data_IF_897486953059
#
_entry.id   IF_897486953059
#
_cell.length_a   1.000
_cell.length_b   1.000
_cell.length_c   1.000
_cell.angle_alpha   90.00
_cell.angle_beta   90.00
_cell.angle_gamma   90.00
#
_symmetry.space_group_name_H-M   'P 1'
#
loop_
_entity.id
_entity.type
_entity.pdbx_description
1 polymer ?
#
# COMPACT_ATOMS: atom_id res chain seq x y z
N UNK A 1 1.70 41.32 20.67
CA UNK A 1 1.93 41.04 19.05
C UNK A 1 1.35 39.73 18.68
N UNK A 2 0.44 40.18 18.11
CA UNK A 2 -0.12 38.54 17.35
C UNK A 2 0.57 38.04 16.25
N UNK A 3 1.22 36.67 16.06
CA UNK A 3 1.49 36.11 14.90
C UNK A 3 1.37 36.13 13.81
N UNK A 4 0.38 37.24 13.07
CA UNK A 4 0.20 37.53 12.20
C UNK A 4 1.11 39.03 12.24
N UNK A 5 0.86 40.06 13.16
CA UNK A 5 1.82 41.02 13.06
C UNK A 5 3.39 40.78 13.63
N UNK A 6 3.49 39.92 14.19
CA UNK A 6 5.07 39.47 13.98
C UNK A 6 5.41 38.79 12.62
N UNK A 7 4.84 38.15 12.06
CA UNK A 7 5.03 37.98 10.61
C UNK A 7 5.52 39.33 9.87
N UNK A 8 4.38 40.24 9.52
CA UNK A 8 4.12 41.41 8.71
C UNK A 8 5.97 42.28 9.42
N UNK A 9 6.09 42.27 10.63
CA UNK A 9 7.08 42.92 11.01
C UNK A 9 8.49 42.05 10.59
N UNK A 10 8.31 40.85 10.69
CA UNK A 10 9.58 40.55 10.14
C UNK A 10 9.77 40.06 8.62
N UNK A 11 8.75 40.35 7.82
CA UNK A 11 8.90 40.52 6.29
C UNK A 11 9.83 42.21 6.01
N UNK A 12 9.56 43.24 7.27
CA UNK A 12 10.16 44.57 6.94
C UNK A 12 11.51 44.83 7.70
N UNK A 13 11.56 44.00 8.94
CA UNK A 13 12.70 44.35 9.39
C UNK A 13 13.96 43.10 8.60
N UNK A 14 13.32 42.03 8.00
CA UNK A 14 14.69 40.87 7.36
C UNK A 14 15.50 41.83 6.01
N UNK A 15 14.50 42.74 5.45
CA UNK A 15 15.10 43.92 4.23
C UNK A 15 16.38 44.80 4.82
N UNK A 16 15.78 45.26 5.63
CA UNK A 16 16.59 46.00 6.77
C UNK A 16 18.08 45.61 7.56
N UNK A 17 17.99 44.21 7.57
CA UNK A 17 18.86 43.29 8.81
C UNK A 17 19.79 42.34 7.21
N UNK A 18 19.05 42.54 6.35
CA UNK A 18 19.95 41.82 5.18
C UNK A 18 21.16 43.16 4.74
N UNK A 19 20.33 44.45 4.63
CA UNK A 19 21.41 45.82 3.83
C UNK A 19 22.21 46.05 5.08
N UNK A 20 22.17 46.09 6.46
CA UNK A 20 23.16 46.79 7.35
C UNK A 20 24.27 46.40 7.39
N UNK A 21 24.95 47.25 7.60
CA UNK A 21 26.65 46.57 8.30
C UNK A 21 26.52 45.99 9.94
N UNK A 22 27.76 45.14 9.98
CA UNK A 22 28.18 44.52 10.96
C UNK A 22 27.68 44.89 12.16
N UNK A 23 27.92 46.01 12.71
CA UNK A 23 27.28 46.61 13.95
C UNK A 23 26.29 47.29 14.04
N UNK A 24 25.74 47.75 12.70
CA UNK A 24 24.18 48.25 12.51
C UNK A 24 23.38 47.17 12.55
N UNK A 25 23.26 45.93 12.27
CA UNK A 25 22.64 44.64 12.58
C UNK A 25 22.73 44.34 13.83
N UNK A 26 23.61 44.24 14.85
CA UNK A 26 23.70 43.95 15.96
C UNK A 26 22.03 44.68 16.59
N UNK A 27 22.30 46.07 16.42
CA UNK A 27 21.09 46.80 17.28
C UNK A 27 19.71 46.59 16.61
N UNK A 28 19.47 45.92 14.58
CA UNK A 28 18.20 45.59 14.19
C UNK A 28 17.92 44.26 14.75
N UNK A 29 18.68 43.41 15.27
CA UNK A 29 18.58 42.32 16.46
C UNK A 29 18.00 42.35 17.42
N UNK A 30 18.43 43.19 18.07
CA UNK A 30 18.19 43.59 19.19
C UNK A 30 16.74 44.14 19.60
N UNK A 31 16.45 45.22 18.83
CA UNK A 31 15.28 45.63 18.66
C UNK A 31 14.27 44.41 18.13
N UNK A 32 14.34 43.91 17.02
CA UNK A 32 13.37 42.21 16.88
C UNK A 32 13.17 41.61 17.76
N UNK A 33 14.57 41.38 18.55
CA UNK A 33 14.03 40.19 20.09
C UNK A 33 13.54 40.99 20.91
N UNK A 34 13.17 42.00 21.25
CA UNK A 34 12.57 42.96 22.13
C UNK A 34 11.20 43.15 21.67
N UNK A 35 10.81 43.27 20.44
CA UNK A 35 9.49 43.55 20.15
C UNK A 35 8.72 42.17 19.99
N UNK A 36 9.44 41.20 19.21
CA UNK A 36 9.02 40.37 19.07
C UNK A 36 8.89 39.00 20.36
N UNK A 37 9.65 39.51 21.49
CA UNK A 37 9.51 38.23 22.41
C UNK A 37 10.49 37.23 22.22
N UNK A 38 11.82 37.13 21.15
CA UNK A 38 12.11 36.23 20.80
C UNK A 38 13.59 35.84 21.43
N UNK A 39 14.07 34.38 21.56
CA UNK A 39 15.68 34.66 22.15
C UNK A 39 16.54 34.56 20.59
N UNK A 40 17.63 35.30 21.27
CA UNK A 40 18.28 35.76 19.93
C UNK A 40 19.17 34.73 18.66
N UNK A 41 19.06 34.08 18.92
CA UNK A 41 19.48 32.43 18.15
C UNK A 41 18.47 31.97 17.27
N UNK A 42 16.85 32.38 17.96
CA UNK A 42 15.73 32.27 17.28
C UNK A 42 15.45 33.38 16.06
N UNK A 43 15.64 34.58 16.29
CA UNK A 43 15.48 35.68 15.43
C UNK A 43 16.95 35.77 14.78
N UNK A 44 17.74 35.40 14.58
CA UNK A 44 19.11 35.09 13.86
C UNK A 44 18.57 34.37 12.48
N UNK A 45 17.67 32.69 13.32
CA UNK A 45 17.74 32.03 12.02
C UNK A 45 16.49 32.43 11.35
N UNK A 46 15.54 33.13 11.89
CA UNK A 46 14.47 33.23 10.79
C UNK A 46 15.06 34.79 10.17
N UNK A 47 15.43 35.91 10.55
CA UNK A 47 16.09 36.65 9.82
C UNK A 47 17.17 36.60 8.14
N UNK A 48 17.77 35.47 9.01
CA UNK A 48 18.67 34.59 7.47
C UNK A 48 18.25 34.04 6.74
N UNK A 49 16.71 33.34 7.30
CA UNK A 49 16.33 31.72 6.09
C UNK A 49 15.90 32.84 4.75
N UNK A 50 16.93 32.25 3.75
CA UNK A 50 16.33 32.50 2.16
C UNK A 50 14.87 32.48 2.23
N UNK A 51 14.02 33.11 1.24
CA UNK A 51 12.98 33.17 1.05
C UNK A 51 12.71 32.30 -0.61
N UNK A 52 13.65 32.48 -0.94
CA UNK A 52 14.19 31.69 -2.34
C UNK A 52 13.59 29.81 -2.16
N UNK A 53 12.97 29.37 -2.17
CA UNK A 53 13.07 27.84 -2.30
C UNK A 53 13.59 27.74 -3.71
N UNK A 54 15.08 27.27 -3.16
CA UNK A 54 15.86 26.76 -4.29
C UNK A 54 15.24 25.78 -5.08
N UNK A 55 15.32 25.90 -6.22
CA UNK A 55 14.00 25.28 -7.74
C UNK A 55 14.63 23.69 -7.47
N UNK A 56 14.08 22.57 -6.89
CA UNK A 56 14.66 21.23 -6.59
C UNK A 56 14.91 21.35 -8.42
N UNK A 57 15.91 20.50 -8.18
CA UNK A 57 16.45 19.38 -9.39
C UNK A 57 15.48 18.93 -10.20
N UNK A 58 15.10 19.08 -11.07
CA UNK A 58 14.20 18.36 -11.94
C UNK A 58 14.38 17.18 -11.91
N UNK A 59 13.81 15.61 -11.55
CA UNK A 59 14.23 14.22 -11.28
C UNK A 59 14.51 13.92 -12.83
N UNK A 60 15.15 12.93 -13.50
CA UNK A 60 14.97 12.01 -14.78
C UNK A 60 13.34 12.11 -15.39
N UNK A 61 13.69 12.71 -16.76
CA UNK A 61 12.23 13.02 -17.00
C UNK A 61 11.72 11.28 -17.47
N UNK A 62 10.12 11.33 -16.71
CA UNK A 62 9.56 10.13 -16.51
C UNK A 62 9.51 9.54 -18.31
N UNK A 63 10.21 8.13 -18.82
CA UNK A 63 9.57 7.95 -19.91
C UNK A 63 8.33 8.08 -19.86
N UNK A 64 8.03 8.33 -21.85
CA UNK A 64 6.67 8.42 -22.27
C UNK A 64 5.57 8.01 -21.78
N UNK A 65 4.43 8.60 -21.64
CA UNK A 65 3.41 7.92 -21.20
C UNK A 65 2.67 7.13 -22.64
N UNK A 66 3.29 7.02 -23.30
CA UNK A 66 2.77 6.72 -24.80
C UNK A 66 3.69 5.44 -25.14
N UNK A 67 4.27 4.95 -24.13
CA UNK A 67 4.78 3.87 -24.63
C UNK A 67 4.38 1.97 -24.86
N UNK A 68 5.06 1.63 -26.04
CA UNK A 68 4.49 0.89 -25.69
C UNK A 68 4.08 -0.12 -24.37
N UNK A 69 5.54 0.17 -23.56
CA UNK A 69 5.62 -0.55 -22.40
C UNK A 69 4.33 -0.43 -21.52
N UNK A 70 3.69 0.55 -21.78
CA UNK A 70 2.46 1.10 -20.90
C UNK A 70 1.34 -0.36 -21.17
N UNK A 71 0.89 -0.18 -22.27
CA UNK A 71 -0.31 -0.99 -23.03
C UNK A 71 -0.32 -1.94 -22.47
N UNK A 72 1.05 -2.64 -22.60
CA UNK A 72 1.32 -4.18 -21.99
C UNK A 72 1.05 -4.55 -20.23
N UNK A 73 1.88 -3.72 -19.69
CA UNK A 73 1.68 -3.36 -18.58
C UNK A 73 0.43 -2.99 -17.85
N UNK A 74 -0.84 -2.08 -18.95
CA UNK A 74 -1.77 -2.25 -18.46
C UNK A 74 -2.59 -3.24 -18.09
N UNK A 75 -2.55 -3.89 -19.61
CA UNK A 75 -2.80 -5.12 -19.81
C UNK A 75 -2.49 -6.98 -18.80
N UNK A 76 -1.37 -6.70 -18.36
CA UNK A 76 -1.33 -7.80 -17.45
C UNK A 76 -1.64 -6.86 -15.73
N UNK A 77 -1.21 -5.80 -15.49
CA UNK A 77 -1.39 -5.02 -14.77
C UNK A 77 -3.31 -5.71 -14.08
N UNK A 78 -4.23 -5.54 -15.29
CA UNK A 78 -5.34 -5.42 -14.73
C UNK A 78 -5.74 -7.20 -14.83
N UNK A 79 -5.32 -7.82 -15.22
CA UNK A 79 -5.29 -9.61 -15.48
C UNK A 79 -5.11 -9.59 -13.96
N UNK A 80 -3.91 -9.40 -13.34
CA UNK A 80 -3.37 -9.79 -12.09
C UNK A 80 -3.99 -8.97 -11.34
N UNK A 81 -5.51 -8.32 -11.40
CA UNK A 81 -6.69 -7.84 -10.03
C UNK A 81 -5.83 -7.04 -9.28
N UNK A 82 -4.44 -5.95 -10.59
CA UNK A 82 -3.87 -5.25 -10.06
C UNK A 82 -2.58 -5.05 -8.93
N UNK A 83 -2.19 -6.28 -9.13
CA UNK A 83 -1.13 -6.35 -8.28
C UNK A 83 -0.51 -4.62 -8.26
N UNK A 84 0.36 -4.72 -6.70
CA UNK A 84 1.18 -3.41 -6.77
C UNK A 84 2.54 -3.67 -6.97
N UNK A 85 3.48 -2.06 -7.47
CA UNK A 85 4.46 -2.64 -8.68
C UNK A 85 5.65 -3.77 -7.76
N UNK A 86 5.40 -3.30 -6.61
CA UNK A 86 6.67 -4.49 -5.88
C UNK A 86 6.54 -6.16 -6.29
N UNK A 87 5.10 -6.47 -6.25
CA UNK A 87 4.68 -7.98 -6.73
C UNK A 87 4.35 -8.12 -8.34
N UNK A 88 3.88 -7.15 -8.99
CA UNK A 88 3.94 -7.20 -10.29
C UNK A 88 5.37 -7.01 -10.93
N UNK A 89 6.06 -6.50 -10.67
CA UNK A 89 7.53 -6.77 -11.31
C UNK A 89 8.11 -7.78 -11.25
N UNK A 90 7.72 -8.93 -9.83
CA UNK A 90 8.23 -10.64 -9.38
C UNK A 90 7.14 -11.05 -10.48
N UNK A 91 6.22 -11.12 -10.47
CA UNK A 91 5.10 -11.84 -11.41
C UNK A 91 5.79 -11.48 -12.85
N UNK A 92 6.45 -10.48 -13.43
CA UNK A 92 6.26 -10.28 -15.41
C UNK A 92 6.65 -11.36 -15.85
N UNK A 93 7.41 -11.94 -15.51
CA UNK A 93 8.46 -13.06 -16.15
C UNK A 93 7.68 -14.20 -16.20
N UNK A 94 6.72 -14.53 -15.49
CA UNK A 94 5.76 -15.99 -15.02
C UNK A 94 4.22 -15.31 -16.17
N UNK A 95 4.27 -14.10 -16.84
CA UNK A 95 3.06 -13.31 -16.88
C UNK A 95 3.46 -12.81 -18.59
N UNK A 96 4.46 -12.87 -18.73
CA UNK A 96 4.77 -12.73 -20.60
C UNK A 96 4.91 -13.55 -21.02
N UNK A 97 5.28 -14.45 -21.12
CA UNK A 97 4.84 -15.84 -22.23
C UNK A 97 3.06 -15.79 -22.17
N UNK A 98 2.24 -15.79 -21.37
CA UNK A 98 1.04 -16.03 -21.17
C UNK A 98 0.27 -14.48 -22.31
N UNK A 99 0.73 -13.47 -22.04
CA UNK A 99 0.80 -11.87 -23.09
C UNK A 99 0.92 -12.89 -24.22
N UNK A 100 2.07 -13.07 -24.15
CA UNK A 100 2.93 -13.34 -25.98
C UNK A 100 1.69 -14.37 -26.74
N UNK A 101 1.34 -15.60 -26.18
CA UNK A 101 -0.06 -15.86 -26.27
C UNK A 101 -1.39 -15.80 -26.78
N UNK A 102 -1.95 -14.80 -26.09
CA UNK A 102 -3.02 -14.03 -26.50
C UNK A 102 -3.14 -12.94 -27.54
N UNK A 103 -1.70 -11.93 -27.57
CA UNK A 103 -1.59 -10.80 -28.20
C UNK A 103 -0.52 -10.73 -29.11
N UNK A 104 0.22 -12.42 -29.39
CA UNK A 104 1.39 -12.30 -30.23
C UNK A 104 2.60 -11.68 -29.21
N UNK A 105 3.76 -12.46 -30.44
CA UNK A 105 4.77 -12.17 -29.81
C UNK A 105 5.46 -10.35 -29.79
N UNK A 106 6.46 -10.56 -28.44
CA UNK A 106 6.75 -9.36 -28.16
C UNK A 106 8.31 -9.29 -28.63
N UNK A 107 8.66 -8.01 -29.04
CA UNK A 107 9.97 -7.77 -29.82
C UNK A 107 10.68 -7.86 -28.74
N UNK A 108 12.01 -8.34 -28.79
CA UNK A 108 13.08 -9.11 -27.72
C UNK A 108 13.58 -7.82 -26.78
N UNK A 109 13.82 -6.92 -27.39
CA UNK A 109 14.07 -5.75 -26.33
C UNK A 109 12.69 -5.30 -25.65
N UNK A 110 11.29 -5.09 -26.18
CA UNK A 110 10.58 -4.92 -25.38
C UNK A 110 10.10 -5.71 -24.11
N UNK A 111 10.39 -6.87 -24.30
CA UNK A 111 10.09 -7.84 -23.47
C UNK A 111 11.62 -7.49 -22.12
N UNK A 112 12.77 -7.53 -22.49
CA UNK A 112 13.96 -7.11 -21.74
C UNK A 112 13.57 -5.96 -20.82
N UNK A 113 12.81 -4.70 -21.59
CA UNK A 113 13.07 -4.13 -20.82
C UNK A 113 11.53 -3.86 -20.22
N UNK A 114 10.55 -4.85 -20.36
CA UNK A 114 9.19 -5.28 -19.23
C UNK A 114 9.95 -5.56 -17.83
N UNK A 115 10.88 -6.61 -17.61
CA UNK A 115 11.60 -7.53 -16.64
C UNK A 115 12.70 -6.48 -15.85
N UNK A 116 13.26 -5.61 -16.79
CA UNK A 116 14.09 -4.69 -16.18
C UNK A 116 13.27 -3.61 -15.47
N UNK A 117 12.13 -3.70 -15.95
CA UNK A 117 11.48 -2.28 -14.53
C UNK A 117 11.49 -2.31 -13.31
N UNK A 118 11.92 -1.43 -12.89
CA UNK A 118 12.15 -1.08 -11.19
C UNK A 118 10.47 -0.71 -10.80
N UNK A 119 10.39 -0.95 -9.37
CA UNK A 119 8.46 -1.15 -8.91
C UNK A 119 8.30 0.60 -9.30
N UNK A 120 9.25 1.41 -8.81
CA UNK A 120 9.13 3.01 -8.55
C UNK A 120 9.14 3.40 -10.19
N UNK A 121 9.45 2.45 -11.09
CA UNK A 121 9.03 3.41 -12.56
C UNK A 121 7.49 2.03 -12.78
N UNK A 122 7.26 1.20 -12.69
CA UNK A 122 5.95 0.71 -12.82
C UNK A 122 4.76 1.41 -12.12
N UNK A 123 5.05 2.01 -10.62
CA UNK A 123 4.09 3.11 -10.33
C UNK A 123 3.98 4.36 -11.12
N UNK A 124 5.21 4.33 -11.84
CA UNK A 124 5.19 6.16 -12.67
C UNK A 124 4.31 5.80 -13.73
N UNK A 125 4.64 4.73 -14.34
CA UNK A 125 3.93 4.28 -15.66
C UNK A 125 2.45 4.26 -15.67
N UNK A 126 2.20 3.48 -14.26
CA UNK A 126 0.76 2.96 -14.04
C UNK A 126 0.08 3.91 -13.47
N UNK A 127 0.72 5.06 -13.24
CA UNK A 127 -0.08 6.18 -12.30
C UNK A 127 -1.08 7.01 -12.83
N UNK A 128 -0.78 7.16 -14.73
CA UNK A 128 -2.28 7.92 -15.07
C UNK A 128 -3.27 7.28 -15.32
N UNK A 129 -3.76 5.80 -14.85
CA UNK A 129 -4.64 4.91 -15.16
C UNK A 129 -5.15 4.59 -13.72
N UNK A 130 -3.84 4.25 -12.69
CA UNK A 130 -5.02 4.43 -11.80
C UNK A 130 -5.85 5.22 -11.33
N UNK A 131 -6.92 4.41 -10.81
CA UNK A 131 -8.57 5.40 -10.10
C UNK A 131 -7.87 6.19 -9.10
N UNK A 132 -7.24 7.61 -9.36
CA UNK A 132 -7.30 8.51 -8.08
C UNK A 132 -9.01 8.42 -7.32
N UNK A 133 -9.37 7.20 -6.83
CA UNK A 133 -10.52 7.67 -5.71
C UNK A 133 -9.90 8.71 -4.53
N UNK A 134 -10.63 10.20 -5.03
CA UNK A 134 -10.26 11.00 -3.72
C UNK A 134 -10.67 10.50 -2.58
N UNK A 135 -11.07 9.41 -2.67
CA UNK A 135 -11.93 8.79 -0.96
C UNK A 135 -10.99 8.10 -1.08
N UNK A 136 -10.35 8.09 0.38
CA UNK A 136 -9.37 7.42 1.37
C UNK A 136 -10.65 5.80 1.60
N UNK A 137 -10.14 5.19 0.94
CA UNK A 137 -10.86 3.79 1.33
C UNK A 137 -11.87 3.38 2.58
N UNK A 138 -13.42 3.44 2.36
CA UNK A 138 -14.22 3.90 3.59
C UNK A 138 -13.90 3.03 4.87
N UNK A 139 -13.81 2.64 5.76
CA UNK A 139 -13.52 2.23 6.60
C UNK A 139 -14.69 2.35 8.19
N UNK A 140 -15.22 1.02 8.58
CA UNK A 140 -15.55 0.97 9.45
C UNK A 140 -15.26 1.68 10.50
N UNK A 141 -14.09 1.62 10.87
CA UNK A 141 -13.22 2.10 11.60
C UNK A 141 -12.39 2.95 11.95
N UNK A 142 -12.61 3.77 13.01
CA UNK A 142 -11.89 5.07 13.48
C UNK A 142 -10.74 4.80 14.21
N UNK A 143 -9.13 5.08 13.43
CA UNK A 143 -8.10 4.90 14.09
C UNK A 143 -7.89 5.42 15.28
N UNK A 144 -7.62 4.71 16.75
CA UNK A 144 -7.43 5.31 17.74
C UNK A 144 -6.33 6.00 17.82
N UNK A 145 -6.38 6.97 18.68
CA UNK A 145 -4.94 7.40 18.42
C UNK A 145 -4.35 6.99 19.98
N UNK A 146 -4.40 6.32 20.64
CA UNK A 146 -4.44 6.56 22.26
C UNK A 146 -3.34 4.94 22.87
N UNK A 147 -4.14 3.62 22.40
CA UNK A 147 -3.18 2.66 22.47
C UNK A 147 -2.51 2.02 21.30
N UNK A 148 -2.46 2.77 19.70
CA UNK A 148 -1.63 2.19 19.39
C UNK A 148 -0.27 1.78 19.31
N UNK A 149 0.38 2.99 20.18
CA UNK A 149 1.83 3.53 20.79
C UNK A 149 2.49 2.74 21.23
N UNK A 150 1.38 1.80 22.55
CA UNK A 150 1.31 1.11 23.71
C UNK A 150 1.61 -0.13 23.28
N UNK A 151 0.90 -0.62 21.89
CA UNK A 151 1.23 -1.94 21.47
C UNK A 151 2.09 -2.21 20.52
N UNK A 152 2.89 -2.78 20.90
CA UNK A 152 4.32 -3.03 20.03
C UNK A 152 3.67 -4.13 18.38
N UNK A 153 4.08 -3.60 17.26
CA UNK A 153 3.19 -4.07 15.99
C UNK A 153 4.33 -5.52 16.20
N UNK A 154 3.54 -6.57 16.41
CA UNK A 154 4.59 -8.07 15.91
C UNK A 154 4.22 -8.00 14.49
N UNK A 155 4.98 -8.02 13.73
CA UNK A 155 5.42 -7.92 12.45
C UNK A 155 5.87 -9.15 11.90
N UNK A 156 6.07 -10.39 12.53
CA UNK A 156 6.25 -11.61 12.36
C UNK A 156 5.73 -12.94 13.27
N UNK A 157 5.21 -13.69 12.68
CA UNK A 157 5.05 -15.10 13.45
C UNK A 157 5.89 -16.37 13.26
N UNK A 158 6.68 -15.99 14.09
CA UNK A 158 7.73 -17.00 13.72
C UNK A 158 7.79 -17.92 14.74
N UNK A 159 6.83 -18.14 16.21
CA UNK A 159 6.50 -19.38 16.60
C UNK A 159 5.35 -20.61 16.12
N UNK A 160 4.87 -20.14 14.54
CA UNK A 160 3.80 -21.12 14.05
C UNK A 160 4.53 -22.28 13.07
N UNK A 161 4.76 -23.00 13.40
CA UNK A 161 5.58 -24.44 12.51
C UNK A 161 4.82 -25.31 11.86
N UNK A 162 3.48 -25.07 12.05
CA UNK A 162 2.62 -25.33 11.61
C UNK A 162 0.63 -25.16 11.49
N UNK A 163 0.04 -25.66 10.64
CA UNK A 163 -1.60 -25.55 10.64
C UNK A 163 -2.04 -25.95 11.57
N UNK A 164 -2.93 -24.73 11.84
CA UNK A 164 -4.02 -24.86 13.00
C UNK A 164 -3.87 -23.31 13.80
N UNK A 165 -2.96 -22.48 13.39
CA UNK A 165 -3.32 -20.78 13.88
C UNK A 165 -3.75 -19.99 12.91
N UNK A 166 -4.91 -19.25 13.44
CA UNK A 166 -5.83 -18.47 12.29
C UNK A 166 -6.04 -17.22 12.84
N UNK A 167 -5.70 -16.38 11.90
CA UNK A 167 -5.84 -15.19 12.23
C UNK A 167 -7.60 -14.67 11.38
N UNK A 168 -8.44 -13.61 12.00
CA UNK A 168 -9.41 -13.50 11.81
C UNK A 168 -9.97 -11.97 11.42
N UNK A 169 -9.93 -11.75 10.33
CA UNK A 169 -10.74 -10.15 10.08
C UNK A 169 -12.27 -10.06 9.73
N UNK A 170 -12.84 -8.94 9.66
CA UNK A 170 -13.82 -8.94 9.09
C UNK A 170 -13.75 -7.28 8.27
N UNK A 171 -14.90 -7.80 7.16
CA UNK A 171 -15.30 -6.81 6.07
C UNK A 171 -16.48 -6.30 6.11
N UNK A 172 -16.54 -5.24 6.54
CA UNK A 172 -18.63 -4.74 6.02
C UNK A 172 -18.61 -3.88 4.18
N UNK A 173 -19.88 -4.82 4.04
CA UNK A 173 -19.99 -4.60 2.70
C UNK A 173 -21.43 -3.35 2.85
N UNK A 174 -20.89 -2.16 3.38
CA UNK A 174 -22.42 -1.27 3.60
C UNK A 174 -22.33 -0.32 2.74
N UNK A 175 -21.41 0.04 1.69
CA UNK A 175 -21.83 1.06 0.60
C UNK A 175 -20.86 2.33 0.97
N UNK A 176 -21.83 3.32 0.85
CA UNK A 176 -21.07 4.82 1.68
C UNK A 176 -21.33 4.56 3.01
N UNK A 177 -22.24 3.70 3.91
CA UNK A 177 -23.16 4.11 5.10
C UNK A 177 -23.25 3.17 6.28
N UNK A 178 -22.29 2.86 7.30
CA UNK A 178 -22.77 2.13 8.32
C UNK A 178 -24.08 2.08 9.05
N UNK A 179 -24.87 2.83 8.49
CA UNK A 179 -25.97 2.97 8.81
C UNK A 179 -26.95 1.29 8.39
N UNK A 180 -27.56 0.97 8.98
CA UNK A 180 -28.91 -0.05 9.19
C UNK A 180 -28.08 -1.94 9.10
N UNK A 181 -28.36 -2.47 8.35
CA UNK A 181 -28.17 -4.19 8.25
C UNK A 181 -27.32 -4.39 7.01
N UNK A 182 -26.64 -4.87 7.14
CA UNK A 182 -25.80 -5.39 6.12
C UNK A 182 -25.12 -6.38 6.42
N UNK A 183 -24.04 -7.19 4.91
CA UNK A 183 -23.37 -8.47 5.53
C UNK A 183 -22.06 -8.17 5.33
N UNK A 184 -21.40 -8.71 6.41
CA UNK A 184 -19.92 -9.13 6.74
C UNK A 184 -19.32 -10.10 6.61
N UNK A 185 -18.52 -10.02 5.62
CA UNK A 185 -17.08 -11.37 5.43
C UNK A 185 -16.39 -11.25 6.17
N UNK A 186 -16.40 -12.20 7.22
CA UNK A 186 -15.63 -13.31 8.12
C UNK A 186 -14.30 -14.03 7.09
N UNK A 187 -12.99 -13.10 7.45
CA UNK A 187 -11.71 -14.19 6.66
C UNK A 187 -11.04 -14.53 7.47
N UNK A 188 -10.90 -15.82 7.38
CA UNK A 188 -10.04 -16.77 8.33
C UNK A 188 -8.79 -16.96 7.29
N UNK A 189 -7.64 -16.68 7.88
CA UNK A 189 -5.98 -17.09 7.59
C UNK A 189 -5.30 -17.57 8.05
N UNK A 190 -4.88 -19.25 8.00
CA UNK A 190 -3.87 -20.10 8.42
C UNK A 190 -2.65 -19.66 8.24
N UNK A 191 -1.94 -19.23 9.33
CA UNK A 191 -0.93 -18.29 9.36
C UNK A 191 0.39 -19.02 8.29
N UNK A 192 0.14 -20.51 8.78
CA UNK A 192 1.43 -21.18 8.30
C UNK A 192 1.46 -21.81 6.70
N UNK A 193 0.01 -22.36 6.85
CA UNK A 193 -0.34 -22.59 5.21
C UNK A 193 -0.80 -21.40 4.29
N UNK A 194 -1.12 -20.16 4.96
CA UNK A 194 -1.75 -19.51 4.20
C UNK A 194 -2.61 -19.98 3.71
N UNK A 195 -3.46 -20.72 4.01
CA UNK A 195 -4.82 -21.27 3.28
C UNK A 195 -6.08 -20.25 3.80
N UNK A 196 -6.51 -19.70 3.43
CA UNK A 196 -7.80 -18.55 3.12
C UNK A 196 -9.02 -19.20 3.36
N UNK A 197 -10.26 -18.93 4.07
CA UNK A 197 -11.39 -19.04 4.37
C UNK A 197 -12.47 -17.70 4.61
N UNK A 198 -13.06 -17.81 3.20
CA UNK A 198 -14.47 -16.63 3.74
C UNK A 198 -15.58 -17.19 4.23
N UNK A 199 -16.35 -16.56 4.75
CA UNK A 199 -17.90 -16.66 5.47
C UNK A 199 -18.60 -15.57 5.30
N UNK A 200 -19.54 -15.41 4.92
CA UNK A 200 -20.67 -14.07 5.53
C UNK A 200 -21.61 -14.32 6.59
N UNK A 201 -21.95 -13.02 6.90
CA UNK A 201 -22.63 -13.14 8.30
C UNK A 201 -23.24 -12.23 7.84
N UNK A 202 -24.96 -11.94 8.17
CA UNK A 202 -25.72 -10.63 8.51
C UNK A 202 -25.21 -9.96 9.73
N UNK A 203 -24.99 -8.62 9.65
CA UNK A 203 -24.19 -7.90 10.91
C UNK A 203 -23.35 -8.29 11.58
N UNK A 204 -22.70 -7.84 12.29
CA UNK A 204 -21.10 -8.32 13.11
C UNK A 204 -21.96 -8.63 14.78
N UNK A 205 -22.88 -9.04 14.55
CA UNK A 205 -23.66 -10.08 15.75
C UNK A 205 -22.34 -10.76 16.48
N UNK A 206 -21.89 -11.07 17.68
CA UNK A 206 -20.82 -12.13 18.28
C UNK A 206 -21.48 -13.84 17.75
N UNK A 207 -22.76 -13.79 17.84
CA UNK A 207 -23.43 -15.02 17.82
C UNK A 207 -23.53 -15.23 16.06
N UNK A 208 -23.43 -15.06 15.81
CA UNK A 208 -23.73 -14.76 13.85
C UNK A 208 -22.40 -15.08 13.49
N UNK A 209 -21.11 -14.84 14.25
CA UNK A 209 -19.70 -14.46 13.73
C UNK A 209 -19.45 -16.12 14.94
N UNK A 210 -20.04 -16.32 15.52
CA UNK A 210 -19.38 -17.74 16.67
C UNK A 210 -20.15 -18.77 15.20
N UNK A 211 -21.59 -18.64 15.07
CA UNK A 211 -22.26 -19.63 14.41
C UNK A 211 -20.70 -19.56 12.52
N UNK A 212 -20.51 -18.87 12.10
CA UNK A 212 -19.63 -19.28 10.84
C UNK A 212 -18.04 -19.62 11.65
N UNK A 213 -18.02 -19.57 12.80
CA UNK A 213 -16.48 -19.92 13.18
C UNK A 213 -16.86 -21.67 13.46
N UNK A 214 -18.05 -21.92 13.95
CA UNK A 214 -17.93 -23.08 14.37
C UNK A 214 -19.07 -24.00 13.34
N UNK A 215 -19.36 -23.87 12.45
CA UNK A 215 -18.82 -24.55 11.78
C UNK A 215 -18.07 -25.07 10.93
N UNK A 216 -16.77 -24.89 11.24
CA UNK A 216 -15.37 -25.11 11.34
C UNK A 216 -14.95 -26.37 11.77
N UNK A 217 -15.50 -27.10 13.07
CA UNK A 217 -15.82 -28.10 13.43
C UNK A 217 -15.74 -29.71 13.20
N UNK A 218 -16.37 -29.63 12.01
CA UNK A 218 -16.36 -30.90 10.88
C UNK A 218 -15.65 -30.68 9.86
N UNK A 219 -15.32 -30.06 9.39
CA UNK A 219 -14.66 -29.40 7.73
C UNK A 219 -13.25 -29.74 7.42
N UNK A 220 -12.53 -28.94 8.36
CA UNK A 220 -11.22 -28.67 8.50
C UNK A 220 -10.31 -29.93 8.73
N UNK A 221 -10.68 -30.75 9.67
CA UNK A 221 -10.03 -32.20 9.47
C UNK A 221 -10.14 -32.89 8.31
N UNK A 222 -11.42 -32.81 7.85
CA UNK A 222 -12.03 -33.80 6.00
C UNK A 222 -11.29 -33.21 5.27
N UNK A 223 -10.97 -32.04 5.06
CA UNK A 223 -10.47 -31.41 3.81
C UNK A 223 -8.92 -31.51 3.81
N UNK A 224 -7.75 -31.58 4.88
CA UNK A 224 -6.63 -32.08 4.95
C UNK A 224 -6.67 -33.67 4.31
N UNK A 225 -7.69 -34.44 4.83
CA UNK A 225 -7.59 -36.06 4.12
C UNK A 225 -8.14 -36.18 3.30
N UNK A 226 -8.94 -35.42 2.38
CA UNK A 226 -9.57 -35.95 0.65
C UNK A 226 -9.22 -35.00 0.32
N UNK A 227 -7.93 -34.95 -0.22
CA UNK A 227 -7.03 -34.43 -1.53
C UNK A 227 -7.17 -34.96 -2.63
N UNK A 228 -7.86 -35.70 -2.91
CA UNK A 228 -7.20 -36.99 -4.23
C UNK A 228 -7.19 -35.96 -5.03
N UNK A 229 -6.54 -36.22 -6.42
CA UNK A 229 -6.07 -35.22 -7.58
C UNK A 229 -7.05 -35.74 -8.18
N UNK A 230 -8.19 -35.94 -8.41
CA UNK A 230 -9.26 -35.66 -9.83
C UNK A 230 -10.41 -35.14 -9.26
N UNK A 231 -11.34 -33.90 -9.79
CA UNK A 231 -11.88 -33.49 -10.35
C UNK A 231 -11.73 -31.61 -10.51
N UNK A 232 -12.07 -31.44 -12.02
CA UNK A 232 -12.66 -30.52 -12.00
C UNK A 232 -12.40 -29.97 -13.47
N UNK A 233 -13.57 -30.59 -14.58
CA UNK A 233 -13.03 -29.77 -16.29
C UNK A 233 -14.37 -28.33 -15.50
N UNK A 234 -13.75 -27.10 -16.68
CA UNK A 234 -14.56 -26.18 -17.02
C UNK A 234 -14.53 -24.79 -15.84
N UNK A 235 -13.06 -24.75 -15.30
CA UNK A 235 -13.04 -23.49 -14.84
C UNK A 235 -12.61 -22.03 -16.45
N UNK A 236 -13.20 -20.75 -15.92
CA UNK A 236 -12.32 -19.67 -16.55
C UNK A 236 -11.06 -19.23 -16.83
N UNK A 237 -10.56 -18.94 -17.11
CA UNK A 237 -9.20 -18.34 -17.74
C UNK A 237 -7.75 -17.95 -16.62
N UNK A 238 -9.52 -17.01 -15.15
CA UNK A 238 -8.74 -16.61 -13.95
C UNK A 238 -8.87 -17.61 -12.99
N UNK A 239 -9.61 -18.23 -13.26
CA UNK A 239 -9.52 -19.54 -12.22
C UNK A 239 -8.20 -20.37 -11.77
N UNK A 240 -7.68 -20.66 -13.66
CA UNK A 240 -6.77 -21.34 -13.85
C UNK A 240 -5.53 -20.84 -13.34
N UNK A 241 -4.87 -19.79 -13.16
CA UNK A 241 -4.04 -19.19 -12.78
C UNK A 241 -3.96 -19.27 -11.45
N UNK A 242 -4.90 -18.72 -10.30
CA UNK A 242 -4.57 -18.92 -8.88
C UNK A 242 -5.03 -20.76 -8.71
N UNK A 243 -5.27 -21.64 -9.25
CA UNK A 243 -5.34 -22.86 -9.27
C UNK A 243 -3.51 -23.18 -9.95
N UNK A 244 -3.38 -22.81 -10.72
CA UNK A 244 -1.77 -23.11 -11.10
C UNK A 244 -0.87 -22.86 -10.22
N UNK A 245 -1.63 -21.95 -9.71
CA UNK A 245 -0.64 -21.24 -8.09
C UNK A 245 -0.18 -21.69 -6.83
N UNK A 246 -1.56 -22.62 -6.72
CA UNK A 246 -1.79 -23.75 -6.07
C UNK A 246 -1.29 -25.38 -5.79
N UNK A 247 -1.64 -25.36 -7.39
CA UNK A 247 -0.62 -26.52 -7.26
C UNK A 247 0.52 -27.12 -7.88
N UNK A 248 1.23 -25.65 -8.63
CA UNK A 248 2.68 -25.56 -8.58
C UNK A 248 3.46 -25.37 -7.21
N UNK A 249 2.57 -24.80 -6.37
CA UNK A 249 3.53 -24.92 -4.37
C UNK A 249 2.77 -26.17 -4.23
N UNK A 250 1.80 -27.07 -4.79
CA UNK A 250 1.31 -28.60 -3.89
C UNK A 250 2.53 -29.59 -4.46
N UNK A 251 3.33 -29.42 -5.86
CA UNK A 251 3.99 -30.26 -6.76
C UNK A 251 5.30 -30.35 -5.79
N UNK A 252 5.64 -28.75 -5.50
CA UNK A 252 6.47 -28.14 -5.03
C UNK A 252 7.01 -29.04 -3.43
N UNK A 253 5.88 -29.37 -3.28
CA UNK A 253 6.06 -29.76 -1.73
C UNK A 253 6.00 -31.11 -1.09
N UNK A 254 6.73 -31.77 -2.62
CA UNK A 254 6.59 -33.29 -2.38
C UNK A 254 8.00 -33.96 -1.53
N UNK A 255 8.06 -33.38 -0.41
CA UNK A 255 9.38 -34.07 0.58
C UNK A 255 8.91 -35.71 0.78
N UNK A 256 10.12 -36.05 0.74
CA UNK A 256 10.05 -38.03 0.50
C UNK A 256 9.64 -38.47 1.57
N UNK A 257 8.61 -39.66 2.08
CA UNK A 257 8.62 -39.71 3.94
C UNK A 257 9.39 -40.17 4.57
N UNK A 258 9.77 -39.77 5.45
CA UNK A 258 10.08 -40.50 6.77
C UNK A 258 9.56 -39.58 8.18
#
# INVERSE_FOLDING_TARGET
>A
MSPKEKRSYLSEIKRRYGKASRPKKAGILDEFCTVCDYHRKYAIRLLNKSSKKKPRKRGRKSRDKTSPLLAILKTIWLATDQLCSKRLKVALPEWLPHYEQEYGRLEVELKSQLCHLSPATIDRLLKPIQVHDERRGLSGTRPGRLLKNQIAIKTDHWDVTHPGYLEADSVAHCGDSLAGDFIWSITLTDIHSGWTENRATWNKGAHGVLEQVKGRGRNVKSKFSTLSPTALPTLRPQQVVLIQQILYFIEFLQLPEL
#
